data_IF_279081299894
#
_entry.id   IF_279081299894
#
_cell.length_a   1.000
_cell.length_b   1.000
_cell.length_c   1.000
_cell.angle_alpha   90.00
_cell.angle_beta   90.00
_cell.angle_gamma   90.00
#
_symmetry.space_group_name_H-M   'P 1'
#
loop_
_entity.id
_entity.type
_entity.pdbx_description
1 polymer ?
#
# COMPACT_ATOMS: atom_id res chain seq x y z
N UNK A 1 -27.62 -25.06 -9.25
CA UNK A 1 -26.87 -24.69 -7.90
C UNK A 1 -25.80 -23.62 -8.67
N UNK A 2 -26.15 -22.64 -8.06
CA UNK A 2 -25.01 -21.64 -8.93
C UNK A 2 -24.03 -21.11 -7.68
N UNK A 3 -22.64 -21.28 -8.63
CA UNK A 3 -21.63 -21.17 -7.06
C UNK A 3 -21.23 -19.82 -7.31
N UNK A 4 -21.40 -18.76 -6.63
CA UNK A 4 -21.27 -17.36 -6.72
C UNK A 4 -19.38 -17.28 -6.29
N UNK A 5 -19.00 -17.07 -7.53
CA UNK A 5 -17.70 -16.30 -7.65
C UNK A 5 -17.33 -15.26 -7.02
N UNK A 6 -17.65 -15.14 -5.85
CA UNK A 6 -17.13 -13.86 -4.69
C UNK A 6 -16.02 -13.41 -5.29
N UNK A 7 -15.37 -12.59 -6.18
CA UNK A 7 -14.26 -11.82 -6.49
C UNK A 7 -13.90 -11.74 -4.95
N UNK A 8 -12.43 -12.50 -4.82
CA UNK A 8 -11.67 -11.65 -3.04
C UNK A 8 -12.03 -10.03 -2.78
N UNK A 9 -12.41 -10.18 -1.90
CA UNK A 9 -12.73 -8.79 -1.67
C UNK A 9 -11.55 -7.79 -1.10
N UNK A 10 -11.04 -6.78 -1.78
CA UNK A 10 -10.14 -5.92 -1.98
C UNK A 10 -9.51 -5.61 -0.44
N UNK A 11 -8.26 -5.73 0.27
CA UNK A 11 -7.62 -5.33 1.12
C UNK A 11 -8.02 -4.03 1.75
N UNK A 12 -8.79 -3.85 2.80
CA UNK A 12 -8.95 -2.69 3.82
C UNK A 12 -7.71 -2.14 4.64
N UNK A 13 -7.36 -1.06 4.29
CA UNK A 13 -6.13 -0.31 5.13
C UNK A 13 -7.16 -0.39 6.65
N UNK A 14 -7.57 0.66 6.24
CA UNK A 14 -8.77 0.84 7.65
C UNK A 14 -10.65 1.22 7.41
N UNK A 15 -10.96 0.75 7.98
CA UNK A 15 -12.63 1.05 8.67
C UNK A 15 -13.01 1.92 9.53
N UNK A 16 -14.11 2.51 9.49
CA UNK A 16 -14.22 3.63 10.39
C UNK A 16 -15.54 3.36 10.24
N UNK A 17 -16.39 3.00 11.46
CA UNK A 17 -17.89 2.90 11.56
C UNK A 17 -18.67 3.87 12.20
N UNK A 18 -19.63 3.78 12.58
CA UNK A 18 -21.05 4.27 13.15
C UNK A 18 -21.36 3.41 14.25
N UNK A 19 -21.14 3.65 15.52
CA UNK A 19 -21.75 2.21 16.72
C UNK A 19 -23.07 3.35 17.00
N UNK A 20 -24.73 2.83 17.19
CA UNK A 20 -25.75 3.74 17.84
C UNK A 20 -26.13 2.28 18.30
N UNK A 21 -26.11 3.18 19.85
CA UNK A 21 -27.20 2.27 21.20
C UNK A 21 -28.16 3.13 21.50
N UNK A 22 -29.56 2.40 21.49
CA UNK A 22 -30.17 2.73 22.45
C UNK A 22 -30.46 2.82 24.20
N UNK A 23 -30.54 4.09 24.20
CA UNK A 23 -30.62 4.09 26.13
C UNK A 23 -32.05 4.22 26.31
N UNK A 24 -31.70 2.63 26.86
CA UNK A 24 -32.76 2.28 27.61
C UNK A 24 -32.93 2.11 29.17
N UNK A 25 -32.66 3.21 30.05
CA UNK A 25 -32.76 2.58 31.51
C UNK A 25 -33.93 2.51 31.77
N UNK A 26 -34.40 1.45 32.21
CA UNK A 26 -35.76 1.10 33.00
C UNK A 26 -36.57 0.63 31.41
N UNK A 27 -36.33 0.22 30.72
CA UNK A 27 -36.72 -0.28 29.48
C UNK A 27 -37.90 0.68 28.67
N UNK A 28 -37.71 2.09 29.01
CA UNK A 28 -37.96 3.18 27.81
C UNK A 28 -36.92 3.40 27.40
N UNK A 29 -37.39 4.30 26.17
CA UNK A 29 -36.11 5.11 24.92
C UNK A 29 -35.98 6.87 25.51
N UNK A 30 -34.91 6.17 26.11
CA UNK A 30 -34.11 7.75 26.53
C UNK A 30 -33.19 8.31 25.31
N UNK A 31 -33.34 7.98 23.99
CA UNK A 31 -32.43 8.66 23.05
C UNK A 31 -31.52 7.45 22.31
N UNK A 32 -30.56 7.76 21.62
CA UNK A 32 -29.79 7.17 20.97
C UNK A 32 -28.37 7.86 21.63
N UNK A 33 -27.39 7.00 21.86
CA UNK A 33 -25.84 7.25 21.97
C UNK A 33 -25.12 6.59 20.88
N UNK A 34 -24.52 7.22 20.14
CA UNK A 34 -23.95 7.40 19.03
C UNK A 34 -22.32 7.25 19.50
N UNK A 35 -21.48 6.36 18.68
CA UNK A 35 -19.70 6.97 18.63
C UNK A 35 -19.39 6.10 17.44
N UNK A 36 -18.00 6.80 17.28
CA UNK A 36 -17.15 6.92 15.90
C UNK A 36 -16.04 5.75 16.28
N UNK A 37 -15.93 4.66 15.58
CA UNK A 37 -14.81 3.58 15.98
C UNK A 37 -14.39 3.64 14.42
N UNK A 38 -12.70 4.20 14.58
CA UNK A 38 -11.83 3.41 13.33
C UNK A 38 -10.75 2.64 14.07
N UNK A 39 -10.98 1.45 12.66
CA UNK A 39 -10.17 -0.13 13.73
C UNK A 39 -9.28 0.42 11.54
N UNK A 40 -7.82 0.40 11.95
CA UNK A 40 -6.51 0.50 11.69
C UNK A 40 -5.79 -1.02 11.26
N UNK A 41 -5.37 -1.79 10.55
CA UNK A 41 -4.71 -2.70 9.98
C UNK A 41 -3.19 -2.19 10.23
N UNK A 42 -2.41 -2.85 11.00
CA UNK A 42 -0.94 -2.48 10.99
C UNK A 42 0.13 -3.82 11.09
N UNK A 43 0.94 -3.16 10.46
CA UNK A 43 2.04 -4.73 10.70
C UNK A 43 1.89 -5.40 12.21
N UNK A 44 1.65 -5.10 13.28
CA UNK A 44 1.84 -5.38 14.46
C UNK A 44 0.71 -5.82 14.91
N UNK A 45 -0.47 -5.64 14.37
CA UNK A 45 -2.32 -5.79 14.67
C UNK A 45 -2.97 -4.90 14.73
N UNK A 46 -4.20 -4.40 15.15
CA UNK A 46 -4.96 -3.65 14.84
C UNK A 46 -5.06 -3.07 15.60
N UNK A 47 -5.08 -1.46 15.44
CA UNK A 47 -5.14 -0.43 16.06
C UNK A 47 -6.39 0.34 15.95
N UNK A 48 -7.16 0.79 17.03
CA UNK A 48 -8.24 1.30 16.96
C UNK A 48 -8.55 2.89 17.75
N UNK A 49 -9.39 3.72 17.03
CA UNK A 49 -9.53 4.81 17.97
C UNK A 49 -11.18 4.77 17.76
N UNK A 50 -11.58 5.88 19.08
CA UNK A 50 -12.74 5.70 19.27
C UNK A 50 -13.45 7.55 19.33
N UNK A 51 -14.64 7.97 18.43
CA UNK A 51 -14.38 9.77 18.58
C UNK A 51 -13.09 10.19 17.66
N UNK A 52 -12.29 9.20 17.24
CA UNK A 52 -10.90 10.10 16.76
C UNK A 52 -9.89 9.87 17.98
N UNK A 53 -10.16 9.21 18.89
CA UNK A 53 -9.11 9.14 20.35
C UNK A 53 -8.53 7.72 20.30
N UNK A 54 -7.48 7.32 20.11
CA UNK A 54 -6.55 6.25 20.40
C UNK A 54 -7.62 5.53 21.52
N UNK A 55 -7.85 4.40 21.47
CA UNK A 55 -8.38 3.47 22.16
C UNK A 55 -7.96 1.88 22.17
N UNK A 56 -7.97 1.10 23.43
CA UNK A 56 -7.90 -0.10 23.64
C UNK A 56 -8.89 -0.95 22.49
N UNK A 57 -8.16 -1.57 21.65
CA UNK A 57 -8.91 -2.41 20.90
C UNK A 57 -10.01 -3.42 21.23
N UNK A 58 -9.62 -3.44 22.39
CA UNK A 58 -10.78 -4.31 23.09
C UNK A 58 -12.40 -3.64 23.64
N UNK A 59 -11.97 -1.71 23.64
CA UNK A 59 -13.02 -1.35 24.23
C UNK A 59 -14.02 -0.68 23.02
N UNK A 60 -12.89 -0.37 21.84
CA UNK A 60 -13.77 -0.59 20.84
C UNK A 60 -14.28 -1.85 19.97
N UNK A 61 -14.07 -2.46 20.39
CA UNK A 61 -14.71 -4.31 19.87
C UNK A 61 -16.34 -4.35 21.06
N UNK A 62 -15.99 -3.75 21.92
CA UNK A 62 -17.13 -3.61 22.87
C UNK A 62 -17.60 -3.00 22.87
N UNK A 63 -17.89 -1.35 22.31
CA UNK A 63 -18.98 -0.72 21.48
C UNK A 63 -19.45 -1.30 20.26
N UNK A 64 -18.96 -2.01 19.63
CA UNK A 64 -18.89 -2.62 18.69
C UNK A 64 -20.50 -3.35 18.56
N UNK A 65 -19.92 -4.25 19.83
CA UNK A 65 -20.85 -5.16 20.10
C UNK A 65 -21.88 -5.31 20.46
N UNK A 66 -21.66 -4.08 21.47
CA UNK A 66 -23.17 -3.39 22.36
C UNK A 66 -24.12 -2.53 21.69
N UNK A 67 -23.28 -2.20 20.62
CA UNK A 67 -24.27 -1.31 19.18
C UNK A 67 -25.44 -2.02 18.80
N UNK A 68 -26.53 -1.52 18.96
CA UNK A 68 -28.21 -1.76 18.02
C UNK A 68 -27.35 -2.15 16.26
N UNK A 69 -27.03 -1.18 15.97
CA UNK A 69 -26.56 -0.28 14.46
C UNK A 69 -25.72 -0.26 14.49
N UNK A 70 -24.58 -0.86 13.30
CA UNK A 70 -23.50 -0.54 12.82
C UNK A 70 -23.93 -0.22 11.91
N UNK A 71 -23.23 1.26 11.25
CA UNK A 71 -23.25 1.26 10.01
C UNK A 71 -21.50 1.39 9.49
N UNK A 72 -21.29 1.63 8.20
CA UNK A 72 -20.01 1.79 7.67
C UNK A 72 -19.75 3.06 7.22
N UNK A 73 -18.88 4.20 7.84
CA UNK A 73 -19.12 5.10 7.57
C UNK A 73 -18.03 5.56 6.13
N UNK A 74 -16.85 5.01 6.22
CA UNK A 74 -15.65 5.02 5.52
C UNK A 74 -14.60 3.65 5.31
N UNK A 75 -14.04 3.55 4.45
CA UNK A 75 -13.27 2.26 4.00
C UNK A 75 -12.63 2.83 3.46
N UNK A 76 -10.82 2.90 3.83
CA UNK A 76 -9.61 2.88 3.04
C UNK A 76 -8.80 1.90 2.74
N UNK A 77 -8.81 1.47 1.31
CA UNK A 77 -8.31 0.03 0.71
C UNK A 77 -6.79 -0.13 1.01
N UNK A 78 -6.95 -1.14 1.41
CA UNK A 78 -5.13 -1.05 1.54
C UNK A 78 -4.21 -0.71 0.14
N UNK A 79 -3.11 0.13 0.51
CA UNK A 79 -2.01 0.02 -1.35
C UNK A 79 -1.77 -1.42 -1.59
N UNK A 80 -2.29 -1.71 -2.41
CA UNK A 80 -1.99 -3.00 -3.54
C UNK A 80 -0.06 -2.66 -3.75
N UNK A 81 0.61 -3.07 -3.31
CA UNK A 81 2.06 -3.40 -3.51
C UNK A 81 2.08 -3.81 -4.87
N UNK A 82 0.90 -3.95 -5.86
CA UNK A 82 1.28 -4.48 -7.57
C UNK A 82 0.86 -3.63 -8.00
N UNK A 83 -0.19 -2.51 -7.29
CA UNK A 83 -0.47 -2.11 -8.72
C UNK A 83 0.05 -1.03 -9.34
N UNK A 84 1.23 -0.38 -8.55
CA UNK A 84 2.52 0.51 -9.44
C UNK A 84 3.23 -0.44 -11.07
N UNK A 85 2.95 -2.16 -10.61
CA UNK A 85 3.92 -2.89 -11.77
C UNK A 85 2.45 -2.66 -13.06
N UNK A 86 1.29 -2.56 -12.53
CA UNK A 86 0.43 -3.24 -13.83
C UNK A 86 -0.46 -1.41 -14.10
N UNK A 87 0.13 -0.29 -13.80
CA UNK A 87 0.61 0.96 -14.15
C UNK A 87 1.46 1.26 -14.73
N UNK A 88 2.66 0.88 -14.66
CA UNK A 88 3.46 0.85 -15.31
C UNK A 88 3.84 0.45 -16.96
N UNK A 89 3.44 -0.76 -16.69
CA UNK A 89 3.40 -1.87 -17.72
C UNK A 89 2.53 -1.10 -18.49
N UNK A 90 0.73 -0.53 -18.24
CA UNK A 90 0.25 0.48 -19.57
C UNK A 90 0.55 1.00 -19.53
N UNK A 91 1.21 2.35 -18.76
CA UNK A 91 1.79 3.55 -19.44
C UNK A 91 2.58 3.35 -20.37
N UNK A 92 3.70 2.31 -19.85
CA UNK A 92 4.80 1.82 -21.15
C UNK A 92 4.22 1.29 -22.48
N UNK A 93 2.79 0.90 -22.34
CA UNK A 93 1.98 0.40 -23.52
C UNK A 93 1.71 1.74 -24.22
N UNK A 94 0.84 2.80 -23.06
CA UNK A 94 0.42 3.65 -24.25
C UNK A 94 1.87 4.79 -24.55
N UNK A 95 2.82 5.09 -24.16
CA UNK A 95 3.99 5.72 -24.70
C UNK A 95 4.49 5.22 -25.60
N UNK A 96 4.58 3.34 -26.00
CA UNK A 96 4.93 3.07 -27.35
C UNK A 96 3.92 3.27 -28.33
N UNK A 97 2.70 2.89 -27.93
CA UNK A 97 1.37 3.49 -29.07
C UNK A 97 1.52 4.49 -29.72
N UNK A 98 1.20 5.67 -28.65
CA UNK A 98 1.85 7.20 -29.11
C UNK A 98 3.12 7.03 -30.19
N UNK A 99 3.76 6.90 -29.72
CA UNK A 99 5.10 6.80 -30.80
C UNK A 99 5.31 5.90 -31.76
N UNK A 100 4.41 5.17 -31.89
CA UNK A 100 3.85 4.27 -32.94
C UNK A 100 3.22 5.01 -33.97
N UNK A 101 2.05 6.22 -33.46
CA UNK A 101 1.23 6.64 -33.94
C UNK A 101 1.77 8.12 -34.29
N UNK A 102 2.91 8.52 -33.75
CA UNK A 102 3.56 9.34 -34.12
C UNK A 102 4.72 9.26 -35.64
N UNK A 103 4.68 7.97 -36.08
CA UNK A 103 5.66 7.52 -36.97
C UNK A 103 6.78 6.92 -36.45
N UNK A 104 6.98 7.04 -35.38
CA UNK A 104 8.32 6.58 -34.85
C UNK A 104 8.36 4.77 -35.19
N UNK A 105 9.48 4.37 -35.63
CA UNK A 105 9.55 2.92 -35.72
C UNK A 105 9.23 2.07 -34.90
N UNK A 106 8.51 0.62 -34.13
CA UNK A 106 8.04 0.18 -33.71
C UNK A 106 9.39 -0.38 -32.39
N UNK A 107 10.65 -0.29 -32.72
CA UNK A 107 12.13 -0.65 -32.46
C UNK A 107 12.65 0.62 -31.88
N UNK A 108 12.80 1.37 -32.21
CA UNK A 108 12.94 2.78 -31.32
C UNK A 108 11.87 3.56 -30.35
N UNK A 109 10.45 3.70 -31.06
CA UNK A 109 9.29 3.78 -30.09
C UNK A 109 9.12 2.77 -28.70
N UNK A 110 9.67 1.36 -29.12
CA UNK A 110 10.46 0.92 -27.39
C UNK A 110 11.29 1.13 -26.76
N UNK A 111 12.52 1.55 -27.69
CA UNK A 111 13.54 2.10 -26.78
C UNK A 111 13.38 3.53 -25.98
N UNK A 112 12.83 4.05 -26.75
CA UNK A 112 12.57 5.71 -26.20
C UNK A 112 11.33 5.09 -25.10
N UNK A 113 10.21 4.66 -24.58
CA UNK A 113 9.64 4.36 -23.63
C UNK A 113 9.82 3.53 -23.21
N UNK A 114 11.38 2.74 -23.13
CA UNK A 114 12.48 1.86 -22.23
C UNK A 114 13.40 3.05 -21.58
N UNK A 115 13.63 4.40 -21.99
CA UNK A 115 14.17 5.42 -21.34
C UNK A 115 13.08 6.13 -20.67
N UNK A 116 12.07 6.83 -21.14
CA UNK A 116 11.46 7.27 -20.43
C UNK A 116 10.74 6.79 -18.71
N UNK A 117 10.17 5.61 -19.22
CA UNK A 117 9.74 4.62 -18.45
C UNK A 117 10.64 3.40 -18.26
N UNK A 118 11.81 3.06 -17.36
CA UNK A 118 12.44 2.10 -17.50
C UNK A 118 11.80 1.02 -16.70
N UNK A 119 11.88 -0.34 -17.17
CA UNK A 119 11.12 -1.20 -16.45
C UNK A 119 11.48 -1.77 -15.25
N UNK A 120 10.42 -2.07 -14.71
CA UNK A 120 10.85 -2.44 -13.13
C UNK A 120 11.56 -3.97 -12.93
N UNK A 121 12.72 -4.13 -12.11
CA UNK A 121 13.53 -5.53 -11.97
C UNK A 121 12.65 -6.63 -11.57
N UNK A 122 11.43 -6.67 -11.13
CA UNK A 122 10.61 -7.49 -10.65
C UNK A 122 11.29 -8.37 -9.69
N UNK A 123 10.33 -9.47 -9.32
CA UNK A 123 10.72 -10.41 -7.64
C UNK A 123 11.72 -11.04 -7.63
N UNK A 124 12.53 -11.66 -9.06
CA UNK A 124 13.70 -12.19 -8.93
C UNK A 124 15.08 -11.54 -8.53
N UNK A 125 15.01 -10.20 -9.39
CA UNK A 125 15.99 -9.13 -8.90
C UNK A 125 15.90 -8.46 -7.56
N UNK A 126 15.03 -8.37 -7.26
CA UNK A 126 14.11 -7.90 -6.07
C UNK A 126 14.50 -8.70 -4.90
N UNK A 127 14.33 -10.00 -5.01
CA UNK A 127 15.17 -11.07 -3.91
C UNK A 127 16.34 -11.00 -3.36
N UNK A 128 17.24 -10.89 -4.60
CA UNK A 128 18.49 -10.96 -4.43
C UNK A 128 18.71 -9.12 -3.75
N UNK A 129 18.32 -8.32 -4.42
CA UNK A 129 18.37 -6.81 -3.69
C UNK A 129 18.10 -7.01 -2.17
N UNK A 130 17.25 -7.45 -1.78
CA UNK A 130 16.36 -7.93 -0.57
C UNK A 130 17.53 -9.07 0.39
N UNK A 131 18.20 -9.89 -0.47
CA UNK A 131 19.46 -10.69 0.30
C UNK A 131 20.74 -9.98 0.69
N UNK A 132 20.89 -9.10 -0.05
CA UNK A 132 22.04 -8.16 -0.40
C UNK A 132 21.75 -7.34 1.26
N UNK A 133 21.07 -6.53 0.87
CA UNK A 133 21.02 -5.64 1.42
C UNK A 133 20.61 -6.02 3.27
N UNK A 134 20.23 -7.39 3.52
CA UNK A 134 20.02 -7.94 4.67
C UNK A 134 21.60 -8.39 5.01
N UNK A 135 22.42 -9.01 4.06
CA UNK A 135 24.03 -9.41 4.16
C UNK A 135 24.60 -8.12 5.12
N UNK A 136 24.53 -7.21 4.42
CA UNK A 136 25.29 -6.09 4.48
C UNK A 136 24.41 -4.82 6.03
N UNK A 137 23.15 -5.40 6.69
CA UNK A 137 22.90 -5.18 8.19
C UNK A 137 21.76 -4.33 8.36
N UNK A 138 21.49 -4.03 6.84
CA UNK A 138 20.17 -2.88 6.59
C UNK A 138 18.59 -3.64 7.32
N UNK A 139 18.34 -3.54 8.33
CA UNK A 139 16.52 -4.38 9.00
C UNK A 139 15.40 -3.51 8.28
N UNK A 140 15.66 -2.58 7.66
CA UNK A 140 14.81 -2.08 7.30
C UNK A 140 14.91 -1.60 5.57
N UNK A 141 15.03 -2.62 5.28
CA UNK A 141 15.50 -2.51 3.27
C UNK A 141 14.68 -1.67 2.65
N UNK A 142 13.42 -1.57 2.44
CA UNK A 142 12.19 -0.33 2.06
C UNK A 142 12.48 1.11 2.78
N UNK A 143 12.96 1.25 3.87
CA UNK A 143 13.09 2.37 4.05
C UNK A 143 14.50 3.07 3.47
N UNK A 144 15.58 1.58 3.94
CA UNK A 144 16.72 2.17 3.36
C UNK A 144 16.83 2.97 1.35
N UNK A 145 15.69 1.68 0.77
CA UNK A 145 15.58 2.52 -0.64
C UNK A 145 14.62 3.42 -0.42
N UNK A 146 13.83 4.16 0.35
CA UNK A 146 13.05 5.03 0.30
C UNK A 146 14.01 6.45 0.73
N UNK A 147 14.30 5.85 1.34
CA UNK A 147 15.77 7.05 2.05
C UNK A 147 16.58 7.68 0.57
N UNK A 148 17.38 6.59 0.27
CA UNK A 148 18.59 6.77 -0.89
C UNK A 148 17.60 7.40 -2.14
N UNK A 149 16.53 6.94 -2.44
CA UNK A 149 15.24 7.51 -3.88
C UNK A 149 14.43 8.68 -3.28
N UNK A 150 14.67 9.34 -2.34
CA UNK A 150 13.74 10.25 -1.66
C UNK A 150 12.59 10.24 -2.16
N UNK A 151 11.82 9.10 -2.04
CA UNK A 151 10.47 9.20 -2.44
C UNK A 151 10.06 7.54 -1.72
N UNK A 152 8.92 7.24 -1.59
CA UNK A 152 8.34 6.30 -0.90
C UNK A 152 8.52 4.69 -1.75
N UNK A 153 9.04 3.75 -1.00
CA UNK A 153 9.09 2.35 -1.75
C UNK A 153 8.44 1.44 -1.43
N UNK A 154 7.03 1.35 -1.84
CA UNK A 154 6.02 0.20 -1.59
C UNK A 154 6.95 -1.15 -1.25
N UNK A 155 7.31 -1.60 -2.70
CA UNK A 155 8.21 -2.56 -3.31
C UNK A 155 9.49 -2.58 -3.95
N UNK A 156 10.64 -2.95 -3.20
CA UNK A 156 11.41 -3.45 -4.22
C UNK A 156 11.81 -3.99 -5.91
N UNK A 157 10.70 -4.77 -5.92
CA UNK A 157 10.19 -5.01 -7.50
C UNK A 157 9.89 -4.16 -8.23
N UNK A 158 9.39 -2.99 -7.53
CA UNK A 158 9.18 -1.89 -8.83
C UNK A 158 10.18 -0.83 -8.29
N UNK A 159 11.15 -1.54 -8.39
CA UNK A 159 12.76 -0.30 -8.68
C UNK A 159 12.88 -0.60 -10.13
N UNK A 160 13.47 0.74 -11.15
CA UNK A 160 13.62 0.34 -12.21
C UNK A 160 15.53 -0.50 -12.17
N UNK A 161 16.50 -1.10 -13.07
CA UNK A 161 17.70 -1.12 -12.80
C UNK A 161 18.05 -0.26 -12.49
N UNK A 162 18.31 0.68 -12.41
CA UNK A 162 19.06 1.99 -12.38
C UNK A 162 18.94 2.16 -10.70
N UNK A 163 17.67 2.50 -9.92
CA UNK A 163 17.15 2.46 -8.48
C UNK A 163 17.53 2.06 -8.26
N UNK A 164 17.98 0.45 -8.30
CA UNK A 164 18.64 -0.55 -7.83
C UNK A 164 19.78 -0.78 -7.79
N UNK A 165 20.35 -0.22 -8.79
CA UNK A 165 21.77 0.06 -8.83
C UNK A 165 22.01 0.94 -7.57
N UNK A 166 21.56 1.99 -7.25
CA UNK A 166 21.51 3.36 -6.42
C UNK A 166 21.86 2.84 -5.16
N UNK A 167 20.82 1.87 -5.00
CA UNK A 167 20.33 1.74 -3.35
C UNK A 167 21.71 0.79 -3.30
N UNK A 168 22.22 -0.30 -4.47
CA UNK A 168 22.89 -1.20 -4.13
C UNK A 168 24.27 -0.33 -3.31
N UNK A 169 25.04 0.88 -4.53
CA UNK A 169 25.60 1.42 -4.45
C UNK A 169 25.70 1.99 -3.17
N UNK A 170 24.63 3.10 -2.72
CA UNK A 170 24.39 2.79 -1.18
C UNK A 170 25.31 2.25 0.09
N UNK A 171 24.54 1.23 -0.42
CA UNK A 171 24.44 0.18 0.84
C UNK A 171 26.06 -0.53 1.06
N UNK A 172 26.32 -0.39 -0.04
CA UNK A 172 28.01 -0.98 0.02
C UNK A 172 29.18 0.24 0.32
N UNK A 173 28.37 1.79 0.83
CA UNK A 173 29.44 2.83 1.02
C UNK A 173 30.06 3.38 -0.01
N UNK A 174 29.83 2.66 -1.30
CA UNK A 174 30.06 3.46 -2.85
C UNK A 174 29.82 5.12 -3.01
N UNK A 175 28.39 5.21 -2.26
CA UNK A 175 28.60 6.73 -2.21
C UNK A 175 28.57 7.86 -1.42
N UNK A 176 29.55 8.24 -1.61
CA UNK A 176 30.77 9.21 -1.02
C UNK A 176 31.80 9.14 -1.07
N UNK A 177 32.66 8.28 -1.95
CA UNK A 177 34.01 8.52 -2.80
C UNK A 177 34.38 8.94 -3.62
N UNK A 178 33.32 10.29 -4.12
CA UNK A 178 33.67 11.35 -5.16
C UNK A 178 34.11 12.53 -4.24
N UNK A 179 34.62 12.74 -3.97
CA UNK A 179 35.68 14.32 -2.80
C UNK A 179 37.09 13.71 -2.98
#
# INVERSE_FOLDING_TARGET
MHASTLRPARPLASRTLEAAADLRPYGENWGTVTRTVTLTRTPAGILAAVDGEAAPLADALAILKRADRVTVLAEVPATDPTAPLLTRRAERRAEVARLTAEGVSAWEAMQQAARTLPPVIGKAAARELHRELGRLGFRNHYATAAEVLERPVPSLALLSAEDAHTVRSYARGQWGMSA
#
